data_IF_511592463855
#
_entry.id   IF_511592463855
#
_cell.length_a   1.000
_cell.length_b   1.000
_cell.length_c   1.000
_cell.angle_alpha   90.00
_cell.angle_beta   90.00
_cell.angle_gamma   90.00
#
_symmetry.space_group_name_H-M   'P 1'
#
loop_
_entity.id
_entity.type
_entity.pdbx_description
1 polymer ?
#
# COMPACT_ATOMS: atom_id res chain seq x y z
N UNK A 1 11.82 -2.32 4.56
CA UNK A 1 10.57 -1.54 4.99
C UNK A 1 9.14 -1.40 3.94
N UNK A 2 8.50 -1.35 3.71
CA UNK A 2 7.47 -0.51 2.89
C UNK A 2 6.71 0.58 3.26
N UNK A 3 6.82 1.57 2.37
CA UNK A 3 6.30 3.09 2.34
C UNK A 3 4.91 3.59 1.85
N UNK A 4 4.26 2.53 1.91
CA UNK A 4 2.31 2.48 1.71
C UNK A 4 2.02 3.38 2.54
N UNK A 5 2.15 3.57 3.39
CA UNK A 5 1.78 4.74 4.16
C UNK A 5 2.10 6.39 3.92
N UNK A 6 3.14 6.39 3.59
CA UNK A 6 3.96 7.63 3.32
C UNK A 6 3.02 8.40 2.14
N UNK A 7 2.85 7.37 0.90
CA UNK A 7 2.44 7.20 -0.35
C UNK A 7 0.77 7.61 -0.43
N UNK A 8 0.30 6.80 0.93
CA UNK A 8 -0.92 7.06 1.24
C UNK A 8 -1.53 8.59 1.63
N UNK A 9 -0.62 8.73 2.56
CA UNK A 9 -0.76 10.41 3.03
C UNK A 9 -0.22 11.54 2.27
N UNK A 10 0.94 11.49 1.32
CA UNK A 10 1.30 12.27 0.29
C UNK A 10 0.09 12.13 -0.69
N UNK A 11 -0.88 11.36 -1.30
CA UNK A 11 -1.78 11.20 -1.88
C UNK A 11 -3.43 11.81 -1.10
N UNK A 12 -3.25 12.36 -0.05
CA UNK A 12 -4.67 12.16 0.99
C UNK A 12 -5.48 11.00 0.61
N UNK A 13 -4.85 9.93 0.43
CA UNK A 13 -6.32 8.76 0.19
C UNK A 13 -6.07 8.09 1.54
N UNK A 14 -7.78 7.17 1.47
CA UNK A 14 -7.81 6.76 3.01
C UNK A 14 -7.19 5.33 2.52
N UNK A 15 -7.03 4.36 3.76
CA UNK A 15 -6.76 3.20 3.51
C UNK A 15 -8.32 2.31 3.46
N UNK A 16 -9.16 2.71 3.84
CA UNK A 16 -10.66 2.30 3.47
C UNK A 16 -11.27 1.88 1.67
N UNK A 17 -10.22 3.47 0.81
CA UNK A 17 -10.35 3.10 -0.22
C UNK A 17 -9.33 2.44 -0.77
N UNK A 18 -8.15 2.18 -0.33
CA UNK A 18 -7.40 1.29 -1.06
C UNK A 18 -8.03 -0.22 -0.60
N UNK A 19 -8.41 -0.71 0.61
CA UNK A 19 -9.09 -1.79 0.82
C UNK A 19 -9.65 -2.22 -0.45
N UNK A 20 -10.57 -1.03 -0.72
CA UNK A 20 -12.23 -1.14 -1.24
C UNK A 20 -10.98 -1.92 -2.91
N UNK A 21 -10.16 -0.83 -3.74
CA UNK A 21 -9.85 -1.20 -5.06
C UNK A 21 -9.09 -2.27 -4.66
N UNK A 22 -8.69 -2.92 -3.75
CA UNK A 22 -7.80 -4.34 -3.32
C UNK A 22 -8.68 -5.37 -3.16
N UNK A 23 -9.95 -5.13 -3.47
CA UNK A 23 -11.16 -5.63 -2.73
C UNK A 23 -10.40 -7.04 -1.76
N UNK A 24 -9.88 -6.15 -0.48
CA UNK A 24 -9.59 -7.33 1.10
C UNK A 24 -9.77 -5.96 2.19
N UNK A 25 -9.94 -6.86 3.30
CA UNK A 25 -10.09 -6.59 4.19
C UNK A 25 -9.40 -4.97 4.75
N UNK A 26 -10.24 -4.43 5.50
CA UNK A 26 -9.38 -3.31 5.90
C UNK A 26 -7.82 -3.69 7.15
N UNK A 27 -8.18 -4.72 7.57
CA UNK A 27 -7.64 -4.81 8.05
C UNK A 27 -6.18 -5.70 8.04
N UNK A 28 -6.15 -6.24 6.71
CA UNK A 28 -5.60 -6.88 5.57
C UNK A 28 -4.89 -5.43 5.59
N UNK A 29 -5.14 -4.53 4.65
CA UNK A 29 -4.15 -3.17 4.20
C UNK A 29 -4.17 -2.18 5.17
N UNK A 30 -4.59 -2.19 6.63
CA UNK A 30 -3.82 -1.86 7.53
C UNK A 30 -2.80 -2.83 7.95
N UNK A 31 -2.45 -4.09 8.11
CA UNK A 31 -1.49 -4.60 8.44
C UNK A 31 -0.21 -4.41 7.27
N UNK A 32 -0.51 -3.89 6.03
CA UNK A 32 0.74 -3.68 5.31
C UNK A 32 1.23 -2.10 5.58
N UNK A 33 -0.03 -1.14 6.07
CA UNK A 33 0.48 0.05 6.04
C UNK A 33 1.13 0.57 7.63
N UNK A 34 1.03 -0.29 8.47
CA UNK A 34 1.99 -0.41 9.66
C UNK A 34 2.95 -1.23 9.75
N UNK A 35 3.24 -1.94 8.48
CA UNK A 35 4.24 -2.55 7.89
C UNK A 35 4.34 -3.98 9.27
N UNK A 36 3.13 -4.37 10.16
CA UNK A 36 2.96 -5.51 10.89
C UNK A 36 2.89 -7.20 9.70
N UNK A 37 2.41 -6.66 8.64
CA UNK A 37 3.04 -7.77 6.90
C UNK A 37 3.33 -7.10 6.21
N UNK A 38 3.58 -7.93 5.59
CA UNK A 38 4.51 -7.50 4.07
C UNK A 38 3.68 -7.84 3.18
N UNK A 39 3.09 -6.82 2.26
CA UNK A 39 2.69 -7.51 0.94
C UNK A 39 3.60 -8.43 0.00
N UNK A 40 2.87 -9.44 -0.46
CA UNK A 40 3.37 -10.16 -1.59
C UNK A 40 3.93 -8.89 -2.99
N UNK A 41 4.66 -9.57 -3.58
CA UNK A 41 5.44 -8.61 -4.95
C UNK A 41 4.38 -8.39 -5.90
N UNK A 42 2.94 -9.29 -5.61
CA UNK A 42 2.28 -9.40 -7.14
C UNK A 42 0.98 -8.15 -6.13
N UNK A 43 1.24 -8.06 -5.23
CA UNK A 43 0.47 -7.14 -4.52
C UNK A 43 1.18 -5.78 -4.28
N UNK A 44 2.15 -5.67 -4.15
CA UNK A 44 2.70 -4.46 -4.56
C UNK A 44 2.46 -3.79 -5.63
N UNK A 45 3.02 -4.63 -6.21
CA UNK A 45 2.62 -3.89 -7.92
C UNK A 45 0.96 -3.62 -8.31
N UNK A 46 0.22 -4.00 -7.57
CA UNK A 46 -1.25 -3.92 -7.50
C UNK A 46 -1.28 -2.48 -6.92
N UNK A 47 -0.95 -2.26 -5.51
CA UNK A 47 -1.34 -1.28 -4.78
C UNK A 47 0.12 -0.07 -5.39
N UNK A 48 0.68 -0.08 -6.28
CA UNK A 48 1.16 0.83 -7.12
C UNK A 48 0.72 1.45 -8.59
N UNK A 49 0.08 0.29 -8.69
CA UNK A 49 -1.11 0.37 -9.86
C UNK A 49 -2.53 1.30 -9.98
N UNK A 50 -2.48 0.76 -8.69
CA UNK A 50 -4.16 1.76 -8.31
C UNK A 50 -3.85 2.92 -7.60
N UNK A 51 -2.77 3.16 -6.43
CA UNK A 51 -1.95 4.55 -6.23
C UNK A 51 -1.35 5.22 -7.74
N UNK A 52 -1.52 4.45 -9.09
CA UNK A 52 -0.36 5.37 -9.85
C UNK A 52 0.96 5.66 -9.90
N UNK A 53 2.06 5.42 -8.83
CA UNK A 53 2.76 5.07 -8.43
C UNK A 53 3.92 4.14 -8.87
N UNK A 54 5.83 4.05 -9.04
CA UNK A 54 5.97 3.16 -9.06
C UNK A 54 6.51 1.65 -7.97
N UNK A 55 6.09 0.79 -8.24
CA UNK A 55 6.47 -0.04 -7.29
C UNK A 55 7.96 0.15 -6.24
N UNK A 56 8.69 0.62 -6.49
CA UNK A 56 9.89 1.04 -6.19
C UNK A 56 9.34 1.98 -4.94
N UNK A 57 8.79 3.29 -5.71
CA UNK A 57 8.44 4.36 -4.34
C UNK A 57 7.13 3.51 -3.41
N UNK A 58 6.83 2.51 -3.33
CA UNK A 58 6.31 1.66 -1.98
C UNK A 58 7.25 0.90 -1.16
N UNK A 59 8.92 1.17 -1.80
CA UNK A 59 10.03 0.57 -1.20
C UNK A 59 10.78 1.78 -0.63
N UNK A 60 10.89 1.48 1.10
CA UNK A 60 12.63 1.91 1.15
C UNK A 60 13.53 1.78 1.12
N UNK A 61 13.99 2.39 0.17
CA UNK A 61 15.69 2.25 0.41
C UNK A 61 16.36 2.40 1.39
N UNK A 62 16.53 1.64 2.00
CA UNK A 62 17.40 1.06 3.31
C UNK A 62 18.09 -0.10 3.35
#
# INVERSE_FOLDING_TARGET
MNRIKEVLEEKGIKQVWLADKLGKSFNTVNGYVQNRKQPSLEMLYEIAKILGVDAKELLNDK
#
